data_IF_987627377314
#
_entry.id   IF_987627377314
#
_cell.length_a   1.000
_cell.length_b   1.000
_cell.length_c   1.000
_cell.angle_alpha   90.00
_cell.angle_beta   90.00
_cell.angle_gamma   90.00
#
_symmetry.space_group_name_H-M   'P 1'
#
loop_
_entity.id
_entity.type
_entity.pdbx_description
1 polymer ?
#
# COMPACT_ATOMS: atom_id res chain seq x y z
N UNK A 1 -52.49 -17.35 47.18
CA UNK A 1 -51.62 -18.54 48.04
C UNK A 1 -51.70 -19.18 46.77
N UNK A 2 -50.79 -20.37 46.07
CA UNK A 2 -49.35 -19.83 46.14
C UNK A 2 -49.21 -20.18 44.84
N UNK A 3 -47.92 -19.42 43.90
CA UNK A 3 -47.90 -20.50 42.54
C UNK A 3 -46.71 -21.34 43.35
N UNK A 4 -46.22 -22.42 41.73
CA UNK A 4 -44.97 -22.23 41.62
C UNK A 4 -45.00 -22.68 40.31
N UNK A 5 -43.42 -22.30 40.22
CA UNK A 5 -42.27 -22.51 38.89
C UNK A 5 -43.05 -22.13 37.52
N UNK A 6 -42.43 -20.92 36.99
CA UNK A 6 -42.24 -20.56 35.37
C UNK A 6 -40.17 -21.04 35.72
N UNK A 7 -40.36 -21.71 34.87
CA UNK A 7 -38.90 -22.33 34.67
C UNK A 7 -38.82 -21.45 33.43
N UNK A 8 -37.31 -20.86 33.23
CA UNK A 8 -36.81 -20.18 32.34
C UNK A 8 -36.17 -20.84 31.11
N UNK A 9 -37.04 -20.47 30.22
CA UNK A 9 -36.91 -20.36 28.62
C UNK A 9 -35.78 -19.50 28.51
N UNK A 10 -34.31 -19.38 28.84
CA UNK A 10 -33.19 -18.67 28.50
C UNK A 10 -32.95 -19.28 27.37
N UNK A 11 -33.47 -19.46 25.92
CA UNK A 11 -33.29 -19.32 24.81
C UNK A 11 -31.88 -18.94 24.89
N UNK A 12 -30.23 -19.30 25.51
CA UNK A 12 -29.44 -18.96 25.42
C UNK A 12 -28.88 -18.43 23.48
N UNK A 13 -29.04 -17.89 22.98
CA UNK A 13 -28.44 -17.62 21.67
C UNK A 13 -27.11 -16.88 21.82
N UNK A 14 -26.18 -18.07 22.31
CA UNK A 14 -24.82 -18.01 21.72
C UNK A 14 -25.10 -17.52 20.33
N UNK A 15 -25.00 -16.52 19.68
CA UNK A 15 -24.29 -16.01 18.68
C UNK A 15 -22.51 -16.10 18.31
N UNK A 16 -22.38 -17.24 17.48
CA UNK A 16 -21.63 -17.43 17.58
C UNK A 16 -20.12 -16.10 16.93
N UNK A 17 -18.95 -16.33 18.00
CA UNK A 17 -18.43 -15.03 18.25
C UNK A 17 -17.93 -15.08 16.46
N UNK A 18 -18.59 -13.93 16.08
CA UNK A 18 -17.67 -13.46 14.74
C UNK A 18 -15.91 -13.48 14.20
N UNK A 19 -15.75 -14.06 13.64
CA UNK A 19 -14.47 -14.62 13.22
C UNK A 19 -14.20 -13.02 12.58
N UNK A 20 -13.74 -11.95 13.21
CA UNK A 20 -13.94 -10.72 13.01
C UNK A 20 -12.04 -10.63 12.61
N UNK A 21 -11.58 -10.82 11.35
CA UNK A 21 -10.28 -10.32 11.16
C UNK A 21 -9.70 -9.30 11.48
N UNK A 22 -8.53 -9.08 12.31
CA UNK A 22 -8.22 -7.52 12.69
C UNK A 22 -7.03 -7.24 11.34
N UNK A 23 -6.37 -5.74 11.05
CA UNK A 23 -5.95 -5.64 9.78
C UNK A 23 -5.21 -6.80 9.18
N UNK A 24 -3.99 -7.12 10.70
CA UNK A 24 -2.87 -7.74 9.66
C UNK A 24 -3.68 -9.34 9.40
N UNK A 25 -4.80 -9.93 10.19
CA UNK A 25 -4.70 -11.11 9.98
C UNK A 25 -5.92 -10.98 8.65
N UNK A 26 -6.61 -10.07 8.30
CA UNK A 26 -7.42 -9.86 6.55
C UNK A 26 -5.88 -9.75 5.74
N UNK A 27 -5.09 -8.79 6.15
CA UNK A 27 -3.91 -8.99 4.73
C UNK A 27 -3.54 -10.29 4.59
N UNK A 28 -3.30 -11.21 5.54
CA UNK A 28 -2.37 -12.53 5.63
C UNK A 28 -3.14 -12.97 4.86
N UNK A 29 -4.73 -13.55 4.75
CA UNK A 29 -5.78 -14.03 4.37
C UNK A 29 -5.85 -13.91 3.00
N UNK A 30 -5.26 -12.29 2.79
CA UNK A 30 -5.82 -11.83 1.02
C UNK A 30 -4.26 -11.98 0.43
N UNK A 31 -3.53 -12.49 1.36
CA UNK A 31 -2.20 -12.71 0.15
C UNK A 31 -2.31 -14.53 0.14
N UNK A 32 -2.96 -14.91 1.30
CA UNK A 32 -3.09 -16.62 0.88
C UNK A 32 -4.28 -16.81 -0.24
N UNK A 33 -5.15 -15.86 -0.19
CA UNK A 33 -6.24 -15.99 -1.34
C UNK A 33 -5.38 -15.75 -2.68
N UNK A 34 -4.94 -14.66 -2.90
CA UNK A 34 -4.16 -14.46 -3.97
C UNK A 34 -3.34 -15.57 -4.36
N UNK A 35 -2.19 -15.81 -3.52
CA UNK A 35 -1.66 -17.01 -3.72
C UNK A 35 -1.93 -18.48 -4.07
N UNK A 36 -2.80 -18.90 -3.41
CA UNK A 36 -3.68 -19.93 -3.58
C UNK A 36 -4.39 -20.35 -4.95
N UNK A 37 -5.24 -18.76 -5.13
CA UNK A 37 -5.46 -18.42 -6.91
C UNK A 37 -4.82 -17.26 -7.60
N UNK A 38 -3.78 -17.78 -8.22
CA UNK A 38 -3.41 -16.67 -9.15
C UNK A 38 -3.76 -15.99 -10.06
N UNK A 39 -5.44 -16.96 -10.49
CA UNK A 39 -5.92 -16.78 -11.58
C UNK A 39 -7.64 -16.23 -11.31
N UNK A 40 -8.23 -15.24 -11.53
CA UNK A 40 -9.65 -14.99 -11.31
C UNK A 40 -10.66 -16.00 -11.58
N UNK A 41 -10.75 -17.17 -12.81
CA UNK A 41 -11.43 -17.83 -13.20
C UNK A 41 -11.32 -19.37 -11.88
N UNK A 42 -10.33 -19.36 -11.34
CA UNK A 42 -10.30 -20.31 -10.51
C UNK A 42 -11.12 -20.31 -9.26
N UNK A 43 -10.58 -18.60 -8.51
CA UNK A 43 -11.14 -18.15 -7.67
C UNK A 43 -12.94 -18.20 -7.65
N UNK A 44 -13.33 -17.99 -8.73
CA UNK A 44 -14.85 -17.66 -9.09
C UNK A 44 -15.38 -19.21 -9.47
N UNK A 45 -14.54 -20.09 -9.71
CA UNK A 45 -15.01 -21.66 -9.99
C UNK A 45 -15.24 -22.44 -8.22
N UNK A 46 -13.84 -21.74 -7.39
CA UNK A 46 -14.33 -22.17 -5.94
C UNK A 46 -15.42 -21.04 -5.28
N UNK A 47 -15.99 -20.11 -5.36
CA UNK A 47 -17.02 -19.60 -4.90
C UNK A 47 -18.30 -19.54 -5.85
N UNK A 48 -18.18 -19.93 -6.86
CA UNK A 48 -19.47 -20.61 -7.33
C UNK A 48 -19.59 -22.24 -6.91
N UNK A 49 -18.85 -23.36 -6.40
CA UNK A 49 -19.05 -24.17 -5.83
C UNK A 49 -19.21 -24.21 -4.20
N UNK A 50 -18.27 -23.81 -3.65
CA UNK A 50 -18.63 -23.53 -2.43
C UNK A 50 -19.67 -22.41 -1.51
N UNK A 51 -20.17 -21.61 -2.50
CA UNK A 51 -20.78 -20.49 -1.74
C UNK A 51 -22.33 -20.34 -2.51
N UNK A 52 -22.45 -21.40 -3.98
CA UNK A 52 -23.44 -20.70 -4.82
C UNK A 52 -23.40 -19.40 -5.75
N UNK A 53 -22.60 -18.78 -5.17
CA UNK A 53 -22.57 -17.53 -5.73
C UNK A 53 -21.84 -16.90 -6.80
N UNK A 54 -21.86 -15.91 -7.64
CA UNK A 54 -21.78 -14.73 -8.61
C UNK A 54 -20.52 -14.39 -7.75
N UNK A 55 -18.79 -14.35 -8.15
CA UNK A 55 -17.78 -13.67 -7.45
C UNK A 55 -18.04 -12.20 -7.95
N UNK A 56 -18.79 -12.11 -9.11
CA UNK A 56 -18.83 -10.55 -9.61
C UNK A 56 -20.26 -10.37 -8.94
N UNK A 57 -20.52 -10.88 -8.72
CA UNK A 57 -21.98 -10.43 -7.84
C UNK A 57 -21.85 -9.73 -6.83
N UNK A 58 -20.96 -9.99 -5.70
CA UNK A 58 -20.31 -10.24 -4.50
C UNK A 58 -19.16 -9.29 -4.15
N UNK A 59 -17.97 -8.74 -5.33
CA UNK A 59 -17.21 -8.49 -5.08
C UNK A 59 -15.74 -8.31 -6.50
N UNK A 60 -16.97 -7.31 -7.18
CA UNK A 60 -16.58 -5.91 -7.96
C UNK A 60 -15.26 -5.36 -7.89
N UNK A 61 -14.61 -5.40 -8.28
CA UNK A 61 -13.18 -4.38 -8.43
C UNK A 61 -12.22 -4.13 -9.77
N UNK A 62 -11.52 -3.11 -9.65
CA UNK A 62 -11.03 -3.34 -11.10
C UNK A 62 -9.66 -3.67 -11.09
N UNK A 63 -9.41 -4.63 -9.86
CA UNK A 63 -8.09 -5.53 -10.49
C UNK A 63 -8.27 -6.33 -9.08
N UNK A 64 -7.17 -7.31 -9.35
CA UNK A 64 -7.70 -8.71 -9.12
C UNK A 64 -7.44 -8.81 -7.47
N UNK A 65 -6.40 -8.06 -6.95
CA UNK A 65 -6.20 -7.66 -5.29
C UNK A 65 -7.58 -7.13 -5.00
N UNK A 66 -7.73 -5.91 -5.32
CA UNK A 66 -9.72 -5.27 -4.72
C UNK A 66 -10.43 -6.53 -4.70
N UNK A 67 -10.59 -7.36 -6.01
CA UNK A 67 -11.93 -8.38 -6.12
C UNK A 67 -11.69 -9.58 -4.86
N UNK A 68 -10.40 -9.65 -4.59
CA UNK A 68 -9.36 -10.56 -3.19
C UNK A 68 -10.38 -10.18 -1.92
N UNK A 69 -9.63 -8.71 -1.65
CA UNK A 69 -10.14 -7.81 -0.83
C UNK A 69 -11.44 -7.57 -0.64
N UNK A 70 -12.25 -7.21 -1.34
CA UNK A 70 -13.80 -7.01 -1.54
C UNK A 70 -15.30 -8.23 -1.21
N UNK A 71 -14.04 -9.53 -1.54
CA UNK A 71 -14.72 -10.54 -1.17
C UNK A 71 -14.47 -11.29 0.41
N UNK A 72 -13.24 -10.76 0.71
CA UNK A 72 -13.02 -11.14 2.28
C UNK A 72 -13.84 -10.30 3.07
N UNK A 73 -13.91 -8.79 2.75
CA UNK A 73 -15.07 -8.20 3.29
C UNK A 73 -16.12 -8.38 3.33
N UNK A 74 -16.67 -9.09 2.29
CA UNK A 74 -18.21 -9.60 2.07
C UNK A 74 -18.20 -10.70 2.91
N UNK A 75 -17.54 -11.86 3.07
CA UNK A 75 -16.93 -13.10 3.90
C UNK A 75 -17.01 -12.77 5.45
N UNK A 76 -16.38 -11.13 5.77
CA UNK A 76 -16.28 -10.53 7.06
C UNK A 76 -18.09 -10.29 7.32
N UNK A 77 -18.34 -9.33 6.68
CA UNK A 77 -19.85 -8.37 6.57
C UNK A 77 -21.06 -9.62 6.79
N UNK A 78 -20.77 -11.40 6.17
CA UNK A 78 -21.43 -12.31 6.71
C UNK A 78 -21.16 -13.29 7.35
N UNK A 79 -19.94 -12.80 8.36
CA UNK A 79 -19.39 -14.27 9.32
C UNK A 79 -19.53 -15.16 8.63
N UNK A 80 -18.87 -15.40 7.31
CA UNK A 80 -18.22 -16.39 6.17
C UNK A 80 -16.68 -16.76 6.58
N UNK A 81 -16.36 -16.44 7.33
CA UNK A 81 -14.58 -15.95 7.10
C UNK A 81 -14.08 -17.62 7.56
N UNK A 82 -14.06 -18.25 8.24
CA UNK A 82 -13.99 -19.58 8.35
C UNK A 82 -14.07 -20.95 7.13
N UNK A 83 -15.44 -20.45 6.36
CA UNK A 83 -15.91 -21.18 5.35
C UNK A 83 -15.35 -20.66 4.16
N UNK A 84 -14.88 -19.45 3.78
CA UNK A 84 -14.06 -19.39 2.99
C UNK A 84 -12.63 -19.71 2.82
N UNK A 85 -11.92 -19.71 3.74
CA UNK A 85 -11.02 -20.40 4.25
C UNK A 85 -10.56 -21.76 4.33
N UNK A 86 -11.66 -22.14 4.64
CA UNK A 86 -11.50 -23.62 4.83
C UNK A 86 -12.14 -24.21 2.88
N UNK A 87 -12.94 -23.45 1.88
CA UNK A 87 -13.06 -23.81 0.92
C UNK A 87 -11.66 -23.26 0.38
N UNK A 88 -10.86 -22.68 0.65
CA UNK A 88 -9.88 -22.38 0.11
C UNK A 88 -8.78 -23.27 0.32
N UNK A 89 -8.65 -23.72 1.83
CA UNK A 89 -8.05 -24.70 1.74
C UNK A 89 -8.31 -26.08 1.39
N UNK A 90 -9.46 -26.37 0.90
CA UNK A 90 -9.44 -27.56 -0.09
C UNK A 90 -9.28 -27.37 -1.08
N UNK A 91 -9.57 -26.54 -1.74
CA UNK A 91 -9.63 -26.17 -3.42
C UNK A 91 -7.91 -26.14 -3.42
N UNK A 92 -7.19 -25.68 -2.89
CA UNK A 92 -5.72 -25.71 -3.00
C UNK A 92 -4.51 -25.80 -1.63
N UNK A 93 -5.17 -27.45 -1.08
CA UNK A 93 -4.24 -28.11 -0.24
C UNK A 93 -3.10 -28.22 -0.56
N UNK A 94 -1.75 -27.65 0.20
CA UNK A 94 -0.69 -27.50 0.22
C UNK A 94 0.03 -25.96 -0.24
N UNK A 95 -1.06 -25.51 -0.10
CA UNK A 95 -0.66 -23.69 -0.15
C UNK A 95 0.01 -22.94 1.40
N UNK A 96 1.45 -22.68 1.01
CA UNK A 96 2.07 -22.47 2.48
C UNK A 96 1.22 -21.46 3.38
N UNK A 97 0.27 -20.22 2.12
CA UNK A 97 0.24 -18.87 3.10
C UNK A 97 -1.13 -18.96 3.69
N UNK A 98 -1.51 -19.97 3.09
CA UNK A 98 -3.35 -21.16 3.49
C UNK A 98 -2.95 -21.37 4.61
N UNK A 99 -1.95 -22.32 4.90
CA UNK A 99 -2.00 -23.59 5.52
C UNK A 99 -1.08 -22.78 6.47
N UNK A 100 -0.32 -21.47 6.93
CA UNK A 100 0.22 -20.77 7.97
C UNK A 100 -1.08 -20.10 8.61
N UNK A 101 -1.77 -19.52 7.67
CA UNK A 101 -2.94 -18.87 8.20
C UNK A 101 -4.05 -19.82 8.35
N UNK A 102 -4.23 -20.95 8.37
CA UNK A 102 -5.08 -21.44 9.26
C UNK A 102 -4.67 -22.07 10.38
N UNK A 103 -3.55 -22.63 10.25
CA UNK A 103 -2.46 -22.77 11.56
C UNK A 103 -2.68 -21.16 12.67
N UNK A 104 -2.60 -20.19 12.38
CA UNK A 104 -2.66 -18.82 13.20
C UNK A 104 -4.16 -18.47 13.32
N UNK A 105 -5.21 -18.91 12.30
CA UNK A 105 -6.40 -18.62 13.00
C UNK A 105 -6.69 -20.31 14.32
N UNK A 106 -6.32 -21.09 14.17
CA UNK A 106 -6.55 -21.98 15.20
C UNK A 106 -6.08 -21.72 16.01
N UNK A 107 -4.72 -21.82 16.12
CA UNK A 107 -3.73 -21.07 17.34
C UNK A 107 -4.48 -19.80 18.25
N UNK A 108 -4.91 -19.00 17.45
CA UNK A 108 -5.18 -17.79 18.06
C UNK A 108 -6.85 -17.98 18.72
N UNK A 109 -8.00 -18.48 18.06
CA UNK A 109 -9.14 -19.34 18.75
C UNK A 109 -9.00 -20.41 20.36
N UNK A 110 -8.09 -20.76 20.30
CA UNK A 110 -7.65 -21.80 21.31
C UNK A 110 -7.56 -21.18 22.61
N UNK A 111 -6.90 -19.79 22.67
CA UNK A 111 -7.20 -19.30 23.97
C UNK A 111 -8.57 -18.49 24.64
N UNK A 112 -9.65 -18.69 24.00
CA UNK A 112 -11.08 -17.59 24.24
C UNK A 112 -12.08 -19.15 25.00
N UNK A 113 -11.67 -19.90 25.12
CA UNK A 113 -12.18 -20.83 25.56
C UNK A 113 -11.58 -21.63 27.32
N UNK A 114 -11.99 -21.73 28.34
CA UNK A 114 -11.79 -22.71 29.65
C UNK A 114 -11.50 -21.25 30.48
N UNK A 115 -12.42 -20.82 30.81
CA UNK A 115 -12.24 -20.41 32.43
C UNK A 115 -12.95 -20.98 33.08
N UNK A 116 -12.32 -21.95 33.55
CA UNK A 116 -12.93 -22.28 35.26
C UNK A 116 -11.75 -23.18 35.73
N UNK A 117 -11.64 -23.62 36.61
CA UNK A 117 -9.99 -24.09 36.82
C UNK A 117 -10.26 -25.24 38.03
N UNK A 118 -9.91 -26.40 37.29
CA UNK A 118 -9.25 -27.62 38.33
C UNK A 118 -8.30 -28.46 37.69
N UNK A 119 -7.70 -28.67 38.80
CA UNK A 119 -5.99 -29.21 39.27
C UNK A 119 -5.47 -30.66 37.98
N UNK A 120 -4.19 -30.08 38.17
CA UNK A 120 -3.02 -31.27 37.83
C UNK A 120 -3.05 -32.22 36.58
N UNK A 121 -2.13 -32.65 35.71
CA UNK A 121 -0.56 -32.35 36.48
C UNK A 121 0.30 -32.88 35.01
N UNK A 122 1.89 -31.97 35.68
CA UNK A 122 3.24 -32.35 34.46
C UNK A 122 3.00 -32.93 33.00
N UNK A 123 3.48 -32.47 32.04
CA UNK A 123 5.13 -32.78 31.85
C UNK A 123 4.97 -32.02 30.13
N UNK A 124 5.98 -31.16 30.07
CA UNK A 124 7.47 -31.14 30.22
C UNK A 124 8.18 -29.91 29.19
N UNK A 125 9.15 -29.43 29.76
CA UNK A 125 10.50 -28.82 28.44
C UNK A 125 9.75 -27.85 27.70
N UNK A 126 9.97 -26.57 27.80
CA UNK A 126 11.47 -25.41 28.00
C UNK A 126 11.24 -24.28 28.34
N UNK A 127 11.79 -24.19 29.65
CA UNK A 127 12.27 -22.86 30.56
C UNK A 127 13.21 -22.34 30.33
N UNK A 128 14.10 -21.77 29.46
CA UNK A 128 14.85 -20.47 29.29
C UNK A 128 14.63 -19.52 28.59
N UNK A 129 14.00 -18.55 28.31
CA UNK A 129 14.11 -16.90 27.80
C UNK A 129 13.47 -16.13 28.57
N UNK A 130 12.94 -16.25 29.69
CA UNK A 130 11.62 -15.46 30.54
C UNK A 130 12.75 -14.15 31.19
N UNK A 131 12.85 -13.02 29.91
CA UNK A 131 13.49 -12.23 30.97
C UNK A 131 13.65 -10.87 29.75
N UNK A 132 12.42 -10.88 29.08
CA UNK A 132 12.19 -9.39 28.04
C UNK A 132 10.66 -9.69 28.00
N UNK A 133 9.32 -9.38 28.65
CA UNK A 133 7.83 -8.97 28.11
C UNK A 133 7.97 -7.97 29.54
N UNK A 134 8.17 -6.83 28.69
CA UNK A 134 7.62 -5.31 28.79
C UNK A 134 6.34 -5.50 27.34
N UNK A 135 5.12 -5.56 28.13
CA UNK A 135 3.86 -4.64 27.98
C UNK A 135 4.13 -3.97 26.26
N UNK A 136 3.09 -4.44 25.19
CA UNK A 136 2.96 -3.30 23.88
C UNK A 136 1.83 -3.23 24.25
N UNK A 137 1.38 -1.65 24.77
CA UNK A 137 -0.14 -0.72 24.32
C UNK A 137 -0.83 -1.27 23.55
N UNK A 138 -2.33 -1.82 23.40
CA UNK A 138 -3.02 -1.57 22.71
C UNK A 138 -3.31 0.30 21.76
N UNK A 139 -2.79 0.58 21.21
CA UNK A 139 -3.45 1.87 20.58
C UNK A 139 -2.42 1.97 19.41
N UNK A 140 -3.67 1.93 18.13
CA UNK A 140 -2.98 1.76 16.70
C UNK A 140 -2.14 2.77 16.56
N UNK A 141 -2.08 4.27 17.24
CA UNK A 141 -0.84 5.07 17.00
C UNK A 141 -0.02 4.68 17.36
N UNK A 142 0.56 3.66 18.18
CA UNK A 142 2.09 3.45 18.69
C UNK A 142 2.78 2.29 17.77
N UNK A 143 1.51 1.50 16.62
CA UNK A 143 2.33 1.20 15.32
C UNK A 143 3.15 1.83 14.16
N UNK A 144 2.44 3.05 13.89
CA UNK A 144 3.32 4.55 12.88
C UNK A 144 4.54 4.65 13.78
N UNK A 145 4.64 4.60 15.14
CA UNK A 145 6.58 5.03 15.65
C UNK A 145 7.15 3.75 15.18
N UNK A 146 6.74 2.61 15.00
CA UNK A 146 7.97 1.30 14.71
C UNK A 146 8.26 0.83 13.36
N UNK A 147 6.85 1.11 12.10
CA UNK A 147 7.62 1.35 11.00
C UNK A 147 8.49 2.81 10.46
N UNK A 148 8.22 3.29 11.13
CA UNK A 148 8.94 4.86 11.19
C UNK A 148 10.43 4.71 11.80
N UNK A 149 10.67 3.69 12.85
CA UNK A 149 12.09 3.49 13.48
C UNK A 149 12.88 2.18 12.79
N UNK A 150 12.08 1.38 11.99
CA UNK A 150 12.90 0.57 11.14
C UNK A 150 13.77 1.70 10.08
N UNK A 151 13.03 2.44 9.26
CA UNK A 151 13.69 3.27 8.10
C UNK A 151 14.39 4.41 8.61
N UNK A 152 15.91 4.42 8.47
CA UNK A 152 16.42 5.80 8.70
C UNK A 152 16.34 6.32 8.09
N UNK A 153 15.96 7.67 8.18
CA UNK A 153 15.69 8.85 7.19
C UNK A 153 16.51 9.97 7.72
N UNK A 154 17.59 9.28 8.52
CA UNK A 154 19.08 10.16 8.66
C UNK A 154 19.80 10.82 7.34
N UNK A 155 19.96 9.73 7.20
CA UNK A 155 20.65 10.03 5.59
C UNK A 155 20.48 10.91 4.64
N UNK A 156 19.14 10.52 4.61
CA UNK A 156 18.04 11.44 3.37
C UNK A 156 18.11 13.12 4.23
N UNK A 157 18.32 13.29 5.31
CA UNK A 157 17.82 14.45 6.34
C UNK A 157 18.94 15.12 6.09
N UNK A 158 19.92 14.56 6.25
CA UNK A 158 21.62 14.78 6.23
C UNK A 158 22.08 15.64 5.03
N UNK A 159 21.49 14.94 3.79
CA UNK A 159 22.02 15.33 2.65
C UNK A 159 20.98 16.36 1.76
N UNK A 160 19.57 16.42 2.78
CA UNK A 160 18.50 17.87 2.61
C UNK A 160 19.39 18.92 3.38
N UNK A 161 19.66 19.10 4.09
CA UNK A 161 20.16 20.22 4.91
C UNK A 161 21.49 20.35 4.54
N UNK A 162 22.44 19.97 4.22
CA UNK A 162 23.35 20.06 3.10
C UNK A 162 23.17 20.77 1.56
N UNK A 163 21.52 20.70 1.70
CA UNK A 163 21.72 20.64 -0.12
C UNK A 163 21.92 19.85 -0.92
N UNK A 164 22.55 18.73 -0.71
CA UNK A 164 22.89 17.66 -1.18
C UNK A 164 22.14 16.85 -1.87
N UNK A 165 21.00 18.12 -3.40
CA UNK A 165 19.94 17.24 -3.96
C UNK A 165 20.01 16.30 -4.58
N UNK A 166 21.29 15.77 -5.15
CA UNK A 166 21.38 14.83 -5.98
C UNK A 166 21.87 13.14 -4.99
N UNK A 167 22.73 13.59 -3.54
CA UNK A 167 22.39 12.59 -2.60
C UNK A 167 21.48 12.08 -2.59
N UNK A 168 20.21 13.04 -2.64
CA UNK A 168 19.13 12.99 -1.19
C UNK A 168 17.99 12.23 -2.36
N UNK A 169 18.21 12.34 -3.59
CA UNK A 169 17.14 11.94 -4.69
C UNK A 169 17.72 10.59 -4.65
N UNK A 170 19.24 10.12 -4.58
CA UNK A 170 19.73 8.97 -4.33
C UNK A 170 19.00 7.80 -3.45
N UNK A 171 19.28 8.28 -1.98
CA UNK A 171 18.93 7.77 -1.22
C UNK A 171 17.15 7.76 -0.84
N UNK A 172 16.56 8.94 -1.36
CA UNK A 172 15.17 8.67 -1.53
C UNK A 172 14.51 7.33 -2.60
N UNK A 173 15.52 7.18 -3.51
CA UNK A 173 15.55 5.97 -4.27
C UNK A 173 15.41 4.73 -3.30
N UNK A 174 16.67 4.61 -2.55
CA UNK A 174 17.23 3.85 -1.95
C UNK A 174 16.30 3.05 -0.77
N UNK A 175 15.11 4.59 -0.08
CA UNK A 175 14.80 3.69 0.97
C UNK A 175 13.38 3.47 0.53
N UNK A 176 12.72 4.07 -0.70
CA UNK A 176 11.87 3.25 -1.12
C UNK A 176 11.79 1.85 -1.90
N UNK A 177 12.70 1.31 -2.54
CA UNK A 177 13.17 -0.11 -2.38
C UNK A 177 13.78 -0.65 -1.54
N UNK A 178 14.15 -0.19 -0.45
CA UNK A 178 14.14 -1.39 0.62
C UNK A 178 12.74 -1.17 1.25
N UNK A 179 12.26 -0.24 1.22
CA UNK A 179 11.11 -0.77 1.98
C UNK A 179 9.65 -1.85 0.86
N UNK A 180 10.32 -2.07 0.22
CA UNK A 180 9.86 -3.53 -1.09
C UNK A 180 10.44 -4.51 -1.00
N UNK A 181 11.42 -4.42 0.27
CA UNK A 181 13.24 -5.79 0.26
C UNK A 181 13.49 -5.09 -1.29
N UNK A 182 13.84 -4.87 -1.93
CA UNK A 182 14.07 -4.79 -2.91
C UNK A 182 15.13 -4.48 -3.19
N UNK A 183 16.98 -4.58 -3.81
CA UNK A 183 17.91 -3.99 -3.62
C UNK A 183 18.61 -2.46 -4.34
N UNK A 184 19.23 -1.82 -4.17
CA UNK A 184 19.13 -0.53 -4.56
C UNK A 184 19.58 -0.47 -5.70
N UNK A 185 19.90 -1.47 -6.78
CA UNK A 185 20.58 -1.20 -8.27
C UNK A 185 19.02 -1.48 -8.94
N UNK A 186 18.01 -2.21 -8.66
CA UNK A 186 16.60 -2.65 -9.02
C UNK A 186 15.89 -1.77 -9.41
N UNK A 187 14.35 -1.62 -10.19
CA UNK A 187 13.90 -0.70 -10.91
C UNK A 187 12.41 -1.02 -9.96
N UNK A 188 11.74 -0.07 -10.25
CA UNK A 188 10.71 0.22 -9.41
C UNK A 188 9.95 0.01 -11.39
N UNK A 189 8.98 -0.69 -11.15
CA UNK A 189 7.78 -0.67 -12.11
C UNK A 189 6.40 0.18 -11.13
N UNK A 190 5.25 -0.62 -12.39
CA UNK A 190 4.23 -0.18 -11.49
C UNK A 190 3.35 -0.74 -10.54
N UNK A 191 3.53 -2.06 -10.55
CA UNK A 191 3.18 -2.43 -9.23
C UNK A 191 4.06 -2.27 -7.62
N UNK A 192 5.49 -2.22 -8.06
CA UNK A 192 6.38 -1.61 -6.96
C UNK A 192 5.64 -0.48 -6.71
N UNK A 193 5.41 0.77 -7.69
CA UNK A 193 4.90 1.76 -7.18
C UNK A 193 3.77 1.69 -6.43
N UNK A 194 2.85 1.11 -6.95
CA UNK A 194 1.52 0.52 -6.47
C UNK A 194 1.56 0.44 -4.86
N UNK A 195 2.77 -0.70 -4.18
CA UNK A 195 2.76 -1.35 -3.02
C UNK A 195 3.90 -0.48 -2.13
N UNK A 196 4.18 0.91 -2.76
CA UNK A 196 5.21 1.62 -1.50
C UNK A 196 4.00 1.94 -0.76
N UNK A 197 4.58 2.28 0.53
CA UNK A 197 3.98 2.87 1.76
C UNK A 197 3.31 4.47 2.11
N UNK A 198 2.32 4.77 2.13
CA UNK A 198 1.95 6.06 1.94
C UNK A 198 2.85 6.42 3.12
N UNK A 199 2.93 5.93 4.03
CA UNK A 199 3.39 6.43 5.50
C UNK A 199 5.30 7.18 5.22
N UNK A 200 5.78 5.97 4.68
CA UNK A 200 7.33 6.30 3.77
C UNK A 200 7.02 7.64 2.78
N UNK A 201 6.08 7.26 1.88
CA UNK A 201 6.10 8.60 0.63
C UNK A 201 5.52 9.97 1.34
N UNK A 202 4.90 10.04 2.41
CA UNK A 202 4.49 11.06 3.27
C UNK A 202 6.08 11.49 3.91
N UNK A 203 6.45 10.92 4.96
CA UNK A 203 7.96 11.10 5.63
C UNK A 203 9.00 11.56 4.91
N UNK A 204 9.25 11.13 3.23
CA UNK A 204 10.04 11.46 2.26
C UNK A 204 9.44 12.90 1.86
N UNK A 205 8.23 13.20 1.68
CA UNK A 205 7.80 14.39 1.14
C UNK A 205 8.01 15.51 1.87
N UNK A 206 7.62 14.98 3.55
CA UNK A 206 7.95 16.21 4.44
C UNK A 206 9.34 16.76 4.94
N UNK A 207 10.41 16.04 4.32
CA UNK A 207 11.45 15.90 4.49
C UNK A 207 12.06 17.21 2.89
N UNK A 208 11.70 16.51 1.78
CA UNK A 208 11.52 17.21 0.93
C UNK A 208 11.39 18.87 0.46
N UNK A 209 10.16 18.87 1.13
CA UNK A 209 9.19 19.75 1.21
C UNK A 209 9.83 21.07 2.49
N UNK A 210 10.30 20.73 3.40
CA UNK A 210 11.06 21.91 4.72
C UNK A 210 12.40 21.79 3.91
N UNK A 211 13.41 21.16 3.67
CA UNK A 211 14.95 21.60 3.36
C UNK A 211 14.77 22.24 1.49
N UNK A 212 13.80 22.19 1.21
CA UNK A 212 13.83 22.55 -0.14
C UNK A 212 13.02 24.30 -0.25
N UNK A 213 12.61 24.90 0.73
CA UNK A 213 11.62 26.25 0.65
C UNK A 213 10.19 25.60 -0.20
N UNK A 214 9.54 24.97 0.46
CA UNK A 214 8.03 24.24 -0.40
C UNK A 214 8.41 24.05 -1.89
N UNK A 215 9.83 23.52 -2.42
CA UNK A 215 10.01 23.88 -3.96
C UNK A 215 9.92 22.20 -4.70
N UNK A 216 10.73 21.22 -3.69
CA UNK A 216 10.38 19.85 -4.16
C UNK A 216 9.47 19.01 -3.39
N UNK A 217 9.44 17.75 -3.57
CA UNK A 217 8.33 16.77 -3.03
C UNK A 217 7.73 16.30 -4.01
N UNK A 218 7.07 15.29 -3.58
CA UNK A 218 5.70 14.30 -3.88
C UNK A 218 4.63 15.59 -4.06
N UNK A 219 4.16 15.83 -3.21
CA UNK A 219 2.88 16.65 -2.75
C UNK A 219 2.87 17.82 -4.07
N UNK A 220 3.98 18.39 -4.12
CA UNK A 220 4.36 19.84 -5.25
C UNK A 220 4.03 18.86 -6.65
N UNK A 221 5.15 17.94 -6.39
CA UNK A 221 4.43 17.22 -8.28
C UNK A 221 2.88 16.58 -8.17
N UNK A 222 2.33 16.21 -7.33
CA UNK A 222 1.27 15.79 -7.33
C UNK A 222 0.31 17.17 -7.64
N UNK A 223 0.35 18.18 -6.89
CA UNK A 223 -0.05 19.38 -7.39
C UNK A 223 -0.01 20.17 -8.94
N UNK A 224 1.17 19.88 -9.45
CA UNK A 224 1.86 19.91 -11.11
C UNK A 224 0.95 19.44 -11.81
N UNK A 225 0.75 17.90 -11.50
CA UNK A 225 0.33 17.32 -12.16
C UNK A 225 -1.38 17.33 -12.30
N UNK A 226 -1.91 17.82 -11.54
CA UNK A 226 -3.40 18.11 -11.27
C UNK A 226 -3.85 19.07 -11.88
N UNK A 227 -3.18 20.20 -12.23
CA UNK A 227 -3.18 21.61 -12.54
C UNK A 227 -3.18 21.03 -14.27
N UNK A 228 -2.35 19.89 -14.55
CA UNK A 228 -2.00 19.53 -16.11
C UNK A 228 -3.53 18.85 -16.66
N UNK A 229 -3.75 18.16 -15.85
CA UNK A 229 -4.74 17.49 -16.15
C UNK A 229 -6.19 17.40 -16.06
N UNK A 230 -6.38 18.48 -15.09
CA UNK A 230 -7.66 19.36 -14.29
C UNK A 230 -7.19 20.27 -15.10
N UNK A 231 -6.90 21.77 -16.11
CA UNK A 231 -6.54 23.34 -15.87
C UNK A 231 -7.97 23.63 -15.17
N UNK A 232 -7.55 24.49 -14.19
CA UNK A 232 -8.39 25.51 -14.00
C UNK A 232 -8.24 26.72 -14.24
N UNK A 233 -8.66 28.06 -14.18
CA UNK A 233 -8.17 28.96 -14.34
C UNK A 233 -7.06 29.15 -13.68
N UNK A 234 -5.84 28.81 -13.61
CA UNK A 234 -4.83 28.97 -12.64
C UNK A 234 -3.25 28.42 -13.44
N UNK A 235 -2.91 28.94 -12.78
CA UNK A 235 -1.17 29.47 -12.47
C UNK A 235 -0.71 28.92 -13.73
N UNK A 236 -0.94 27.54 -14.53
CA UNK A 236 0.18 27.03 -15.59
C UNK A 236 -0.65 27.15 -16.38
N UNK A 237 -1.92 27.29 -16.87
CA UNK A 237 -2.47 28.04 -18.45
C UNK A 237 -2.15 29.45 -19.27
N UNK A 238 -1.12 30.08 -18.19
CA UNK A 238 -0.48 31.37 -18.49
C UNK A 238 1.01 30.86 -19.56
N UNK A 239 1.19 30.17 -19.09
CA UNK A 239 2.64 29.42 -19.46
C UNK A 239 2.80 28.71 -20.50
N UNK A 240 1.69 27.68 -20.24
CA UNK A 240 1.83 27.07 -21.85
C UNK A 240 1.39 27.79 -23.34
N UNK A 241 2.77 27.50 -24.20
CA UNK A 241 2.47 28.10 -25.08
C UNK A 241 1.78 28.10 -26.39
N UNK A 242 0.45 27.15 -26.40
CA UNK A 242 -0.70 26.39 -27.03
C UNK A 242 -2.01 26.63 -26.69
N UNK A 243 -1.89 27.42 -27.51
CA UNK A 243 -3.94 27.94 -27.11
C UNK A 243 -4.90 26.56 -27.73
N UNK A 244 -4.81 25.50 -26.28
CA UNK A 244 -5.27 24.20 -26.22
C UNK A 244 -5.88 24.18 -24.99
N UNK A 245 -7.29 25.01 -25.05
CA UNK A 245 -8.43 25.16 -24.13
C UNK A 245 -8.86 23.99 -23.62
N UNK A 246 -8.54 22.79 -24.90
CA UNK A 246 -8.98 21.43 -25.27
C UNK A 246 -8.46 20.42 -23.82
N UNK A 247 -9.34 19.59 -23.02
CA UNK A 247 -8.49 18.56 -22.16
C UNK A 247 -7.73 17.95 -23.05
N UNK A 248 -6.59 17.39 -22.75
CA UNK A 248 -5.72 16.54 -23.55
C UNK A 248 -5.75 15.10 -22.93
N UNK A 249 -6.35 14.38 -23.56
CA UNK A 249 -6.80 13.02 -23.44
C UNK A 249 -5.62 12.18 -23.60
N UNK A 250 -4.67 12.39 -24.35
CA UNK A 250 -3.24 11.83 -24.40
C UNK A 250 -2.22 11.94 -22.99
N UNK A 251 -2.44 10.43 -22.00
CA UNK A 251 -1.61 10.75 -21.34
C UNK A 251 0.00 10.65 -21.15
N UNK A 252 0.80 10.89 -22.58
CA UNK A 252 2.49 11.06 -23.37
C UNK A 252 2.28 12.87 -23.13
N UNK A 253 1.40 13.43 -23.58
CA UNK A 253 1.36 14.94 -23.35
C UNK A 253 1.39 15.06 -22.38
N UNK A 254 0.49 14.97 -21.38
CA UNK A 254 0.26 14.98 -19.91
C UNK A 254 1.85 15.14 -19.20
N UNK A 255 1.82 13.95 -19.63
CA UNK A 255 3.69 13.49 -19.18
C UNK A 255 4.64 14.62 -19.69
N UNK A 256 4.69 14.85 -21.31
CA UNK A 256 5.85 15.66 -21.71
C UNK A 256 5.61 17.64 -20.81
N UNK A 257 4.23 17.33 -21.16
CA UNK A 257 3.89 19.07 -20.14
C UNK A 257 4.38 18.92 -19.05
N UNK A 258 3.87 17.70 -18.34
CA UNK A 258 4.53 17.81 -16.86
C UNK A 258 6.38 18.10 -16.54
N UNK A 259 6.97 16.90 -17.47
CA UNK A 259 8.78 16.81 -17.39
C UNK A 259 8.75 18.70 -18.03
N UNK A 260 8.54 19.29 -18.82
CA UNK A 260 8.67 20.57 -18.95
C UNK A 260 8.77 21.82 -17.97
N UNK A 261 7.84 21.62 -17.31
CA UNK A 261 7.30 22.17 -16.29
C UNK A 261 8.23 21.84 -14.76
N UNK A 262 8.38 20.83 -14.10
CA UNK A 262 9.66 20.36 -13.39
C UNK A 262 10.90 20.33 -14.05
N UNK A 263 10.98 20.85 -15.38
CA UNK A 263 12.61 21.11 -15.72
C UNK A 263 13.21 19.46 -16.09
N UNK A 264 12.75 19.12 -16.12
CA UNK A 264 12.97 17.25 -16.49
C UNK A 264 12.92 17.28 -18.31
N UNK A 265 12.66 18.51 -18.97
CA UNK A 265 12.62 18.09 -20.31
C UNK A 265 12.41 19.35 -21.07
N UNK A 266 13.88 19.44 -21.62
CA UNK A 266 13.72 20.90 -22.37
C UNK A 266 13.25 21.20 -23.95
N UNK A 267 12.87 21.83 -24.24
CA UNK A 267 12.38 22.26 -25.88
C UNK A 267 13.01 23.11 -26.32
N UNK A 268 14.14 22.92 -27.18
CA UNK A 268 15.38 23.66 -27.82
C UNK A 268 15.67 23.51 -29.38
N UNK A 269 15.01 24.49 -30.41
CA UNK A 269 15.08 24.60 -31.95
C UNK A 269 15.03 23.30 -32.52
N UNK A 270 13.76 22.66 -32.79
CA UNK A 270 13.25 21.60 -33.59
C UNK A 270 13.65 20.26 -32.71
N UNK A 271 14.08 19.97 -31.18
CA UNK A 271 14.40 18.96 -30.58
C UNK A 271 13.95 19.29 -29.27
N UNK A 272 13.22 17.93 -29.02
CA UNK A 272 12.60 18.04 -27.37
C UNK A 272 12.60 16.67 -26.42
N UNK A 273 13.82 17.08 -26.00
CA UNK A 273 14.55 16.11 -25.24
C UNK A 273 14.75 15.67 -23.84
N UNK A 274 14.40 14.28 -23.21
CA UNK A 274 14.34 14.37 -21.97
C UNK A 274 15.95 14.57 -21.33
N UNK A 275 16.25 15.93 -20.09
CA UNK A 275 17.38 16.02 -19.43
C UNK A 275 17.94 14.10 -18.66
N UNK A 276 19.07 14.00 -19.44
CA UNK A 276 19.94 13.14 -18.86
C UNK A 276 19.94 13.82 -16.78
N UNK A 277 20.16 12.38 -16.18
CA UNK A 277 19.98 12.16 -14.57
C UNK A 277 21.26 13.11 -14.53
N UNK A 278 22.38 13.07 -15.07
CA UNK A 278 23.96 13.79 -14.61
C UNK A 278 23.83 15.16 -15.35
N UNK A 279 22.69 15.60 -15.93
CA UNK A 279 22.79 17.07 -16.46
C UNK A 279 21.76 17.81 -15.62
N UNK A 280 20.93 17.26 -14.80
CA UNK A 280 20.01 17.97 -14.06
C UNK A 280 20.87 19.07 -13.19
N UNK A 281 19.89 20.18 -12.69
CA UNK A 281 20.38 21.08 -11.40
C UNK A 281 20.05 20.98 -10.33
N UNK A 282 21.09 20.25 -9.57
CA UNK A 282 20.96 19.79 -8.45
C UNK A 282 21.13 20.67 -7.49
N UNK A 283 20.51 21.92 -7.35
CA UNK A 283 20.56 23.18 -6.56
C UNK A 283 19.43 23.66 -5.90
N UNK A 284 18.87 24.61 -5.54
CA UNK A 284 17.76 25.06 -4.90
C UNK A 284 16.73 25.93 -5.66
N UNK A 285 17.82 26.30 -6.94
CA UNK A 285 17.25 26.99 -8.16
C UNK A 285 16.65 26.56 -9.57
N UNK A 286 16.63 24.87 -9.29
CA UNK A 286 15.67 24.20 -10.35
C UNK A 286 14.74 24.61 -9.50
N UNK A 287 13.54 23.78 -11.14
CA UNK A 287 12.22 24.37 -11.08
C UNK A 287 11.30 23.60 -10.29
N UNK A 288 10.19 24.35 -9.64
CA UNK A 288 9.17 23.83 -8.72
C UNK A 288 9.15 22.55 -9.22
N UNK A 289 8.64 21.65 -8.30
CA UNK A 289 9.04 20.00 -8.48
C UNK A 289 10.30 19.22 -9.17
N UNK A 290 10.67 19.89 -9.39
CA UNK A 290 12.37 19.10 -9.79
C UNK A 290 12.54 18.12 -9.32
N UNK A 291 12.41 18.03 -7.79
CA UNK A 291 12.77 16.52 -7.09
C UNK A 291 11.78 16.28 -6.22
N UNK A 292 11.66 14.94 -5.82
CA UNK A 292 12.72 13.80 -6.17
C UNK A 292 12.36 13.33 -7.95
N UNK A 293 13.46 13.02 -8.36
CA UNK A 293 13.42 12.80 -10.10
C UNK A 293 13.11 10.97 -10.50
N UNK A 294 11.81 10.83 -9.91
CA UNK A 294 11.37 9.53 -10.18
C UNK A 294 11.33 8.98 -11.14
N UNK A 295 11.55 9.49 -12.48
CA UNK A 295 12.00 9.03 -13.87
C UNK A 295 13.22 8.29 -13.92
N UNK A 296 14.12 8.48 -13.14
CA UNK A 296 15.40 7.86 -13.13
C UNK A 296 15.32 6.47 -12.71
N UNK A 297 14.25 6.44 -11.77
CA UNK A 297 14.24 5.30 -10.95
C UNK A 297 13.20 3.48 -11.90
N UNK A 298 12.64 4.16 -12.76
CA UNK A 298 12.15 3.13 -13.80
C UNK A 298 12.88 2.50 -14.91
N UNK A 299 13.89 3.11 -14.98
CA UNK A 299 14.71 2.37 -15.91
C UNK A 299 14.92 2.74 -17.60
N UNK A 300 15.76 2.98 -18.51
CA UNK A 300 15.68 3.59 -20.25
C UNK A 300 14.93 2.55 -20.67
N UNK A 301 14.65 1.74 -20.91
CA UNK A 301 14.34 0.65 -21.98
C UNK A 301 12.62 0.71 -21.82
N UNK A 302 11.97 1.64 -21.18
CA UNK A 302 10.57 1.30 -21.04
C UNK A 302 9.84 2.89 -21.14
N UNK A 303 10.41 3.52 -21.41
CA UNK A 303 9.44 5.23 -21.83
C UNK A 303 8.36 5.17 -21.92
N UNK A 304 7.71 4.39 -22.81
CA UNK A 304 6.32 4.00 -23.02
C UNK A 304 5.20 3.87 -21.95
N UNK A 305 6.23 3.71 -20.59
CA UNK A 305 5.24 3.34 -19.65
C UNK A 305 5.14 4.36 -18.43
N UNK A 306 6.10 5.34 -18.82
CA UNK A 306 6.60 6.54 -17.56
C UNK A 306 5.42 7.35 -17.31
N UNK A 307 4.18 7.45 -18.45
CA UNK A 307 3.29 8.17 -18.54
C UNK A 307 2.37 7.76 -17.31
N UNK A 308 2.29 6.08 -17.12
CA UNK A 308 1.53 5.71 -16.18
C UNK A 308 2.14 4.78 -14.62
N UNK A 309 3.65 5.24 -15.07
CA UNK A 309 4.05 5.29 -13.68
C UNK A 309 4.17 6.26 -13.04
N UNK A 310 3.69 7.14 -13.70
CA UNK A 310 3.92 8.61 -13.13
C UNK A 310 2.36 9.13 -12.32
N UNK A 311 1.44 8.74 -12.95
CA UNK A 311 0.01 8.43 -12.77
C UNK A 311 -0.29 7.42 -11.26
N UNK A 312 0.69 6.30 -11.46
CA UNK A 312 0.07 5.32 -10.37
C UNK A 312 0.70 5.97 -8.97
N UNK A 313 2.02 7.01 -9.35
CA UNK A 313 2.65 7.77 -8.01
C UNK A 313 1.54 8.75 -7.68
N UNK A 314 0.87 9.77 -8.78
CA UNK A 314 0.33 10.99 -8.27
C UNK A 314 -1.18 10.77 -7.27
N UNK A 315 -1.93 9.68 -7.79
CA UNK A 315 -2.77 8.27 -7.57
C UNK A 315 -2.77 7.93 -5.69
N UNK A 316 -1.54 7.52 -5.49
CA UNK A 316 -0.97 6.99 -4.54
C UNK A 316 -0.51 8.38 -3.65
N UNK A 317 -0.28 9.64 -3.70
CA UNK A 317 -0.21 11.03 -3.22
C UNK A 317 -1.61 11.86 -2.87
N UNK A 318 -2.78 11.32 -3.81
CA UNK A 318 -3.83 12.29 -3.81
C UNK A 318 -4.63 11.68 -2.38
N UNK A 319 -4.29 10.52 -1.64
CA UNK A 319 -4.23 10.36 -0.51
C UNK A 319 -3.87 10.56 1.06
N UNK A 320 -2.73 11.77 0.57
CA UNK A 320 -1.94 12.67 1.97
C UNK A 320 -3.12 14.11 1.94
N UNK A 321 -3.97 13.83 1.79
CA UNK A 321 -4.78 15.34 1.74
C UNK A 321 -5.77 14.99 3.14
#
# INVERSE_FOLDING_TARGET
MTSPNQFNEISSIQTPIAVQLNGKQRQQFHQALISAFPNLANLKQMISFEFDQNLDAIAIGDNYAEIVFKLITWAEAQGKIDKLLNAACEANSGNPLLDDFQQQMRTGQSQTAILQPQEATTELQHQSLSNYVTEIPTKQEEIFPIISKEIDYKRLKDFLEAKKFKEADQETKNILLASLGKNPNEKMGIEEIRGLSEIILIRIDDLWNDFSNQKFGFRVQRNIWQEIISPQKGLISRWLPFNNNEPTHNDQEKWFKFGRYVGWRNQTNNREEWNKYKNLNFTIDASKGCFPYFRNWWGSGYAKHHPKRCMALMEKISKFD
#
